data_IF_988981776268
#
_entry.id   IF_988981776268
#
_cell.length_a   1.000
_cell.length_b   1.000
_cell.length_c   1.000
_cell.angle_alpha   90.00
_cell.angle_beta   90.00
_cell.angle_gamma   90.00
#
_symmetry.space_group_name_H-M   'P 1'
#
loop_
_entity.id
_entity.type
_entity.pdbx_description
1 polymer ?
#
# COMPACT_ATOMS: atom_id res chain seq x y z
N UNK A 1 -21.06 -14.17 -12.10
CA UNK A 1 -20.77 -14.69 -12.97
C UNK A 1 -19.35 -13.44 -12.85
N UNK A 2 -18.67 -12.25 -12.51
CA UNK A 2 -17.96 -10.98 -12.84
C UNK A 2 -16.63 -11.50 -12.41
N UNK A 3 -16.28 -13.08 -11.99
CA UNK A 3 -14.89 -13.93 -11.68
C UNK A 3 -14.53 -15.22 -12.90
N UNK A 4 -15.97 -15.38 -14.01
CA UNK A 4 -15.55 -15.72 -15.07
C UNK A 4 -14.54 -15.61 -15.88
N UNK A 5 -13.27 -16.81 -16.33
CA UNK A 5 -12.29 -16.16 -16.44
C UNK A 5 -12.42 -15.93 -18.01
N UNK A 6 -11.26 -15.14 -18.56
CA UNK A 6 -11.72 -14.53 -20.29
C UNK A 6 -12.25 -13.33 -20.22
N UNK A 7 -12.89 -12.84 -19.12
CA UNK A 7 -13.52 -11.33 -19.93
C UNK A 7 -12.88 -10.11 -19.68
N UNK A 8 -11.85 -10.09 -18.25
CA UNK A 8 -11.15 -8.62 -17.92
C UNK A 8 -9.66 -8.39 -17.41
N UNK A 9 -8.84 -9.53 -17.87
CA UNK A 9 -7.73 -9.62 -17.43
C UNK A 9 -7.04 -9.35 -15.86
N UNK A 10 -7.71 -9.77 -14.95
CA UNK A 10 -7.86 -9.35 -13.43
C UNK A 10 -8.01 -10.24 -12.65
N UNK A 11 -7.04 -10.90 -12.03
CA UNK A 11 -7.33 -11.72 -10.95
C UNK A 11 -7.85 -11.42 -9.39
N UNK A 12 -9.08 -11.46 -9.03
CA UNK A 12 -9.46 -11.12 -7.48
C UNK A 12 -8.97 -11.93 -6.81
N UNK A 13 -7.74 -11.65 -6.05
CA UNK A 13 -7.33 -12.64 -5.10
C UNK A 13 -6.85 -11.54 -3.54
N UNK A 14 -7.25 -12.36 -2.91
CA UNK A 14 -7.88 -12.85 -1.30
C UNK A 14 -6.53 -12.96 -0.68
N UNK A 15 -6.28 -12.12 0.39
CA UNK A 15 -5.09 -12.44 1.35
C UNK A 15 -5.91 -12.75 2.67
N UNK A 16 -4.94 -13.91 3.37
CA UNK A 16 -5.34 -14.33 4.46
C UNK A 16 -5.28 -13.28 5.61
N UNK A 17 -5.84 -12.37 6.63
CA UNK A 17 -6.09 -11.82 7.36
C UNK A 17 -7.06 -12.03 8.83
N UNK A 18 -6.56 -11.43 9.69
CA UNK A 18 -7.52 -11.49 10.92
C UNK A 18 -8.95 -10.53 11.09
N UNK A 19 -8.70 -9.68 10.84
CA UNK A 19 -9.90 -8.72 10.23
C UNK A 19 -9.45 -7.93 8.95
N UNK A 20 -10.35 -7.29 9.07
CA UNK A 20 -10.65 -6.29 7.24
C UNK A 20 -9.88 -5.14 8.32
N UNK A 21 -9.90 -4.32 9.63
CA UNK A 21 -9.02 -3.38 10.14
C UNK A 21 -7.64 -3.48 9.56
N UNK A 22 -7.21 -4.89 9.69
CA UNK A 22 -5.52 -5.42 9.97
C UNK A 22 -5.28 -5.31 8.47
N UNK A 23 -6.33 -5.74 7.65
CA UNK A 23 -5.67 -6.07 6.18
C UNK A 23 -5.73 -4.38 5.12
N UNK A 24 -6.98 -3.65 5.50
CA UNK A 24 -6.62 -2.28 5.50
C UNK A 24 -5.83 -1.43 5.52
N UNK A 25 -5.14 -2.06 6.51
CA UNK A 25 -3.71 -1.30 7.39
C UNK A 25 -2.67 -1.94 6.95
N UNK A 26 -2.42 -2.47 6.01
CA UNK A 26 -1.76 -3.36 5.31
C UNK A 26 -0.69 -4.40 6.07
N UNK A 27 -1.06 -4.89 7.29
CA UNK A 27 -1.00 -5.85 8.00
C UNK A 27 -0.87 -7.29 7.42
N UNK A 28 -1.69 -7.36 6.84
CA UNK A 28 -1.52 -8.96 6.16
C UNK A 28 -1.29 -8.51 4.37
N UNK A 29 -0.16 -9.15 4.47
CA UNK A 29 0.46 -8.55 2.72
C UNK A 29 0.91 -9.66 1.63
N UNK A 30 1.15 -11.10 2.79
CA UNK A 30 1.98 -12.11 2.03
C UNK A 30 1.26 -12.96 1.96
N UNK A 31 1.50 -13.51 0.82
CA UNK A 31 1.06 -14.98 0.44
C UNK A 31 0.99 -16.25 1.06
N UNK A 32 2.29 -15.91 1.54
CA UNK A 32 3.42 -16.84 2.39
C UNK A 32 3.77 -18.04 1.72
N UNK A 33 4.70 -18.95 2.11
CA UNK A 33 6.36 -19.36 1.26
C UNK A 33 5.00 -20.24 0.28
N UNK A 34 4.06 -21.08 0.27
CA UNK A 34 3.46 -22.05 -0.66
C UNK A 34 2.10 -21.20 -1.62
N UNK A 35 1.79 -19.80 -1.38
CA UNK A 35 0.93 -19.41 -1.72
C UNK A 35 -0.43 -19.82 -0.71
N UNK A 36 -0.05 -20.31 0.62
CA UNK A 36 -1.38 -20.48 1.25
C UNK A 36 -1.97 -19.23 2.08
N UNK A 37 -1.78 -18.44 1.63
CA UNK A 37 -2.15 -16.81 2.73
C UNK A 37 -2.64 -16.50 1.22
N UNK A 38 -2.86 -16.80 0.26
CA UNK A 38 -3.81 -16.22 -1.15
C UNK A 38 -4.47 -17.36 -1.87
N UNK A 39 -5.61 -16.50 -1.92
CA UNK A 39 -6.84 -17.49 -2.54
C UNK A 39 -7.27 -16.96 -3.98
N UNK A 40 -8.00 -17.26 -5.20
CA UNK A 40 -8.55 -16.55 -6.06
C UNK A 40 -10.03 -16.43 -5.10
N UNK A 41 -10.44 -15.23 -5.72
CA UNK A 41 -12.41 -15.45 -5.10
C UNK A 41 -12.72 -15.48 -6.52
N UNK A 42 -14.01 -16.51 -6.49
CA UNK A 42 -15.38 -16.69 -7.48
C UNK A 42 -14.40 -18.50 -7.99
N UNK A 43 -15.08 -18.24 -9.48
CA UNK A 43 -14.88 -19.13 -10.56
C UNK A 43 -13.70 -20.16 -10.20
N UNK A 44 -12.46 -19.65 -10.32
CA UNK A 44 -11.23 -20.34 -10.08
C UNK A 44 -10.83 -20.44 -8.54
N UNK A 45 -11.68 -20.20 -7.67
CA UNK A 45 -11.22 -20.44 -5.91
C UNK A 45 -10.87 -21.77 -6.04
N UNK A 46 -11.02 -23.09 -6.55
CA UNK A 46 -10.76 -24.60 -6.32
C UNK A 46 -9.45 -24.88 -6.94
N UNK A 47 -8.57 -23.97 -7.32
CA UNK A 47 -7.47 -24.07 -7.85
C UNK A 47 -6.58 -24.45 -7.19
N UNK A 48 -6.45 -24.26 -5.50
CA UNK A 48 -5.92 -24.26 -4.41
C UNK A 48 -6.81 -25.25 -3.71
N UNK A 49 -7.27 -26.43 -4.05
CA UNK A 49 -7.84 -26.75 -3.43
C UNK A 49 -7.13 -28.24 -2.50
N UNK A 50 -5.96 -28.43 -2.87
CA UNK A 50 -5.10 -29.14 -2.05
C UNK A 50 -4.56 -28.76 -0.87
N UNK A 51 -4.47 -27.60 -1.25
CA UNK A 51 -4.03 -26.42 -0.04
C UNK A 51 -5.00 -26.50 0.98
N UNK A 52 -6.48 -26.31 0.86
CA UNK A 52 -7.33 -26.27 1.24
C UNK A 52 -7.49 -27.08 2.61
N UNK A 53 -6.94 -28.48 2.06
CA UNK A 53 -7.21 -30.27 2.88
C UNK A 53 -6.39 -30.15 4.12
N UNK A 54 -4.75 -29.43 3.85
CA UNK A 54 -3.74 -29.56 4.71
C UNK A 54 -4.06 -27.92 5.52
N UNK A 55 -4.58 -26.79 5.48
CA UNK A 55 -4.74 -25.67 6.33
C UNK A 55 -6.41 -25.60 6.82
N UNK A 56 -6.40 -25.41 8.29
CA UNK A 56 -7.56 -25.17 8.46
C UNK A 56 -8.71 -24.12 7.44
N UNK A 57 -9.60 -23.35 7.48
CA UNK A 57 -10.22 -22.98 6.95
C UNK A 57 -9.97 -21.11 7.31
N UNK A 58 -9.73 -20.49 6.71
CA UNK A 58 -9.36 -19.03 7.07
C UNK A 58 -9.75 -18.03 6.51
N UNK A 59 -10.29 -16.39 6.99
CA UNK A 59 -10.41 -15.06 6.02
C UNK A 59 -9.67 -14.62 4.99
N UNK A 60 -10.34 -14.63 4.34
CA UNK A 60 -9.57 -14.07 2.65
C UNK A 60 -10.24 -12.43 2.61
N UNK A 61 -9.38 -11.82 2.57
CA UNK A 61 -9.58 -10.29 2.25
C UNK A 61 -9.47 -9.53 0.84
N UNK A 62 -9.86 -8.84 0.11
CA UNK A 62 -9.65 -8.28 -1.02
C UNK A 62 -10.71 -6.91 -1.36
N UNK A 63 -10.08 -5.75 -2.14
CA UNK A 63 -10.81 -4.92 -2.23
C UNK A 63 -11.32 -5.37 -3.93
N UNK A 64 -12.33 -4.38 -3.79
CA UNK A 64 -13.74 -4.20 -5.12
C UNK A 64 -13.79 -3.23 -5.46
N UNK A 65 -13.42 -2.92 -6.80
CA UNK A 65 -14.59 -1.41 -7.40
C UNK A 65 -16.14 -1.91 -7.48
N UNK A 66 -16.83 -0.62 -6.96
CA UNK A 66 -18.45 -0.50 -6.77
C UNK A 66 -19.01 -0.58 -7.76
N UNK A 67 -18.09 -0.36 -9.16
CA UNK A 67 -18.62 -1.17 -10.56
C UNK A 67 -18.51 -2.39 -11.37
N UNK A 68 -18.99 -2.87 -12.02
CA UNK A 68 -18.90 -4.01 -13.15
C UNK A 68 -17.65 -3.24 -13.80
N UNK A 69 -16.31 -4.31 -14.44
CA UNK A 69 -16.23 -5.30 -14.08
C UNK A 69 -16.16 -5.79 -12.62
N UNK A 70 -16.31 -4.79 -11.10
CA UNK A 70 -15.82 -5.16 -9.98
C UNK A 70 -14.36 -5.72 -10.06
N UNK A 71 -13.65 -5.74 -10.47
CA UNK A 71 -11.91 -5.97 -10.49
C UNK A 71 -11.02 -4.59 -10.00
N UNK A 72 -10.58 -4.90 -9.22
CA UNK A 72 -9.53 -3.55 -8.91
C UNK A 72 -7.90 -4.62 -9.09
N UNK A 73 -7.32 -3.82 -9.43
CA UNK A 73 -5.80 -3.99 -9.22
C UNK A 73 -5.18 -3.97 -7.53
N UNK A 74 -4.72 -4.29 -7.09
CA UNK A 74 -4.28 -4.57 -5.77
C UNK A 74 -2.76 -4.14 -4.94
N UNK A 75 -2.23 -3.42 -5.05
CA UNK A 75 -0.58 -2.88 -4.46
C UNK A 75 -0.66 -2.72 -2.63
N UNK A 76 -0.03 -3.63 -2.63
CA UNK A 76 0.12 -3.42 -0.81
C UNK A 76 1.54 -2.96 -0.93
N UNK A 77 1.31 -1.74 0.12
CA UNK A 77 2.69 -0.68 -0.33
C UNK A 77 3.93 -0.70 1.53
N UNK A 78 4.66 -1.54 1.56
CA UNK A 78 5.43 -1.13 2.97
C UNK A 78 6.73 -0.05 2.61
N UNK A 79 6.65 0.53 3.65
CA UNK A 79 8.08 1.66 3.36
C UNK A 79 8.82 0.90 4.95
N UNK A 80 10.15 0.69 5.20
CA UNK A 80 11.14 0.55 6.26
C UNK A 80 11.82 2.06 6.40
N UNK A 81 11.49 2.60 7.47
CA UNK A 81 12.51 3.79 7.70
C UNK A 81 13.97 3.26 8.12
N UNK A 82 15.02 3.83 7.58
CA UNK A 82 16.55 3.70 8.40
C UNK A 82 16.18 4.13 9.89
N UNK A 83 17.35 3.35 10.83
CA UNK A 83 17.09 3.70 12.09
C UNK A 83 18.57 4.43 12.09
N UNK A 84 19.04 5.54 12.51
CA UNK A 84 19.93 6.01 13.05
C UNK A 84 19.39 7.14 14.06
N UNK A 85 20.14 6.50 15.52
CA UNK A 85 19.59 6.68 16.71
C UNK A 85 19.64 8.28 16.80
N UNK A 86 20.42 9.02 16.36
CA UNK A 86 20.54 10.43 16.38
C UNK A 86 18.86 10.88 15.57
N UNK A 87 18.26 10.42 14.83
CA UNK A 87 17.25 11.29 14.21
C UNK A 87 15.95 11.36 14.78
N UNK A 88 15.65 12.83 14.97
CA UNK A 88 14.36 12.73 15.84
C UNK A 88 13.03 12.27 14.54
N UNK A 89 11.91 12.16 15.47
CA UNK A 89 10.73 12.01 14.87
C UNK A 89 10.24 13.54 14.47
N UNK A 90 9.30 13.50 13.34
CA UNK A 90 8.90 14.63 12.34
C UNK A 90 7.51 14.41 12.52
N UNK A 91 6.68 15.14 12.18
CA UNK A 91 5.15 15.32 11.75
C UNK A 91 5.14 15.72 10.58
N UNK A 92 4.10 14.94 9.42
CA UNK A 92 4.82 15.07 8.02
C UNK A 92 3.66 13.62 7.61
N UNK A 93 4.18 13.49 6.31
CA UNK A 93 3.40 12.88 5.16
C UNK A 93 4.60 11.68 4.36
N UNK A 94 4.54 10.48 4.36
CA UNK A 94 5.06 9.77 3.51
C UNK A 94 4.61 9.24 2.37
N UNK A 95 5.21 9.78 0.87
CA UNK A 95 4.61 9.21 -0.23
C UNK A 95 5.04 8.92 -1.22
N UNK A 96 4.85 7.64 -1.60
CA UNK A 96 5.06 6.87 -2.60
C UNK A 96 4.38 6.48 -4.03
N UNK A 97 5.07 7.04 -5.02
CA UNK A 97 5.30 6.99 -5.90
C UNK A 97 5.16 5.70 -6.71
N UNK A 98 3.90 5.00 -6.86
CA UNK A 98 3.79 3.56 -8.20
C UNK A 98 4.38 4.63 -9.63
N UNK A 99 5.43 3.99 -9.85
CA UNK A 99 5.23 4.57 -11.87
C UNK A 99 5.27 3.61 -12.83
N UNK A 100 4.23 3.52 -13.52
CA UNK A 100 4.33 2.10 -14.37
C UNK A 100 4.68 3.26 -15.86
N UNK A 101 4.21 1.87 -16.58
CA UNK A 101 4.19 2.40 -17.93
C UNK A 101 2.62 2.70 -18.49
N UNK A 102 1.31 2.35 -17.64
CA UNK A 102 0.21 2.51 -18.18
C UNK A 102 -0.23 3.73 -17.26
N UNK A 103 0.51 4.48 -16.31
CA UNK A 103 0.09 5.75 -15.27
C UNK A 103 1.09 5.59 -13.91
N UNK A 104 0.51 6.45 -13.38
CA UNK A 104 1.44 7.00 -11.81
C UNK A 104 0.05 6.74 -10.83
N UNK A 105 0.25 6.18 -9.35
CA UNK A 105 -0.16 5.78 -8.63
C UNK A 105 0.53 6.51 -7.32
N UNK A 106 0.04 7.35 -6.55
CA UNK A 106 1.04 8.62 -5.62
C UNK A 106 -0.54 8.00 -4.30
N UNK A 107 0.98 7.26 -3.31
CA UNK A 107 -0.05 6.36 -2.41
C UNK A 107 0.90 7.25 -0.95
N UNK A 108 0.03 8.06 -0.34
CA UNK A 108 0.28 8.24 1.07
C UNK A 108 0.14 7.40 2.29
N UNK A 109 1.38 6.44 2.44
CA UNK A 109 1.68 5.33 3.53
C UNK A 109 1.43 5.39 5.17
N UNK A 110 1.33 6.54 5.29
CA UNK A 110 1.24 7.14 6.91
C UNK A 110 -0.26 7.66 6.84
N UNK A 111 -0.82 8.41 8.67
CA UNK A 111 -2.17 8.96 8.45
C UNK A 111 -1.23 10.36 7.95
N UNK A 112 -2.49 11.06 7.13
CA UNK A 112 -1.90 12.33 6.81
C UNK A 112 -1.59 13.17 8.28
N UNK A 113 -0.43 13.95 7.49
CA UNK A 113 0.49 14.57 8.83
C UNK A 113 0.53 13.70 9.84
N UNK A 114 1.16 12.34 9.57
CA UNK A 114 0.82 11.51 10.79
C UNK A 114 2.69 11.31 11.50
N UNK A 115 3.24 10.84 12.85
CA UNK A 115 4.56 10.86 13.26
C UNK A 115 4.83 10.05 12.46
N UNK A 116 6.01 10.75 11.99
CA UNK A 116 7.00 9.96 11.21
C UNK A 116 8.12 9.79 12.31
N UNK A 117 8.31 8.23 12.37
CA UNK A 117 9.53 7.94 13.23
C UNK A 117 10.62 6.62 12.68
N UNK A 118 11.99 7.33 12.94
CA UNK A 118 13.34 6.17 12.34
C UNK A 118 12.86 4.99 12.48
N UNK A 119 13.41 4.19 11.68
CA UNK A 119 13.37 2.56 11.91
C UNK A 119 12.01 1.90 11.88
N UNK A 120 10.77 3.06 11.70
CA UNK A 120 9.45 2.31 12.10
C UNK A 120 9.16 1.79 10.38
N UNK A 121 7.88 0.75 10.06
CA UNK A 121 7.26 0.24 9.08
C UNK A 121 5.89 0.91 8.62
N UNK A 122 5.67 1.76 7.74
CA UNK A 122 4.65 1.98 7.39
C UNK A 122 4.10 1.40 6.34
N UNK A 123 2.91 0.97 6.55
CA UNK A 123 2.06 -0.17 5.60
C UNK A 123 0.42 0.69 5.05
N UNK A 124 0.59 0.21 3.87
CA UNK A 124 -0.95 0.48 3.37
C UNK A 124 -1.13 -0.17 2.38
N UNK A 125 -2.45 -0.62 2.11
CA UNK A 125 -2.88 -1.21 1.04
C UNK A 125 -3.31 0.12 -0.05
N UNK A 126 -3.50 0.40 -1.51
CA UNK A 126 -4.39 0.61 -2.32
C UNK A 126 -4.48 0.17 -3.51
N UNK A 127 -5.77 0.48 -4.48
CA UNK A 127 -6.09 -0.22 -5.43
C UNK A 127 -6.15 0.77 -6.34
N UNK A 128 -6.69 -0.02 -7.84
CA UNK A 128 -6.53 0.78 -9.13
C UNK A 128 -7.14 0.41 -10.06
N UNK A 129 -8.28 0.56 -11.11
CA UNK A 129 -9.42 -0.13 -11.76
C UNK A 129 -8.72 -0.89 -13.30
N UNK A 130 -7.58 -0.22 -13.55
CA UNK A 130 -6.66 -0.59 -14.21
C UNK A 130 -5.09 -1.08 -14.08
N UNK A 131 -4.35 -2.00 -14.55
CA UNK A 131 -3.51 -2.29 -14.62
C UNK A 131 -2.46 -1.32 -14.41
N UNK A 132 -1.27 -0.48 -13.93
CA UNK A 132 -0.19 0.52 -14.32
C UNK A 132 1.23 -0.12 -14.47
N UNK A 133 1.27 -1.76 -14.46
CA UNK A 133 1.92 -2.18 -14.68
C UNK A 133 3.80 -1.58 -14.32
N UNK A 134 3.80 -1.43 -13.11
CA UNK A 134 4.95 -0.43 -12.06
C UNK A 134 6.55 -1.17 -12.50
N UNK A 135 7.11 0.43 -12.89
CA UNK A 135 8.06 -0.68 -13.22
C UNK A 135 9.78 0.61 -12.09
N UNK A 136 9.07 2.02 -11.83
CA UNK A 136 10.01 2.32 -10.98
C UNK A 136 9.26 2.72 -9.77
N UNK A 137 9.46 3.00 -8.60
CA UNK A 137 9.29 3.65 -7.25
C UNK A 137 9.82 5.21 -6.96
N UNK A 138 9.25 5.98 -6.33
CA UNK A 138 9.35 6.67 -6.13
C UNK A 138 9.00 7.56 -5.03
N UNK A 139 10.43 7.79 -3.91
CA UNK A 139 10.04 7.99 -2.85
C UNK A 139 9.90 9.96 -2.56
N UNK A 140 8.38 10.02 -1.86
CA UNK A 140 8.99 11.80 -1.36
C UNK A 140 8.30 11.77 0.08
N UNK A 141 8.88 13.09 0.64
CA UNK A 141 7.94 12.93 1.77
C UNK A 141 8.03 14.42 1.99
N UNK A 142 7.29 14.89 3.52
CA UNK A 142 6.68 16.33 3.32
C UNK A 142 6.68 16.79 5.10
N UNK A 143 7.22 17.47 5.62
CA UNK A 143 7.13 18.25 7.06
C UNK A 143 5.69 19.38 6.88
N UNK A 144 4.75 19.03 8.10
CA UNK A 144 4.11 19.87 8.16
C UNK A 144 4.85 20.79 9.28
N UNK A 145 4.91 22.18 8.55
CA UNK A 145 5.55 23.13 8.62
C UNK A 145 4.58 24.30 9.26
N UNK A 146 5.07 24.32 10.60
CA UNK A 146 4.10 25.18 11.40
C UNK A 146 4.00 26.50 10.49
N UNK A 147 2.56 27.04 10.29
CA UNK A 147 2.02 28.19 9.74
C UNK A 147 2.94 29.62 11.13
N UNK A 148 3.90 30.54 10.56
CA UNK A 148 4.05 31.78 11.53
C UNK A 148 3.51 32.60 11.24
N UNK A 149 2.42 32.88 12.38
CA UNK A 149 1.70 34.01 12.47
C UNK A 149 2.20 35.44 12.17
N UNK A 150 2.15 36.14 11.21
CA UNK A 150 2.17 37.40 11.07
C UNK A 150 3.51 37.96 9.42
N UNK A 151 2.83 38.64 8.86
CA UNK A 151 3.07 38.74 7.35
C UNK A 151 4.52 38.48 7.05
N UNK A 152 4.67 37.90 6.26
CA UNK A 152 6.30 37.39 5.81
C UNK A 152 6.46 37.60 4.28
N UNK A 153 7.11 38.12 3.90
CA UNK A 153 7.64 38.46 2.36
C UNK A 153 8.41 37.05 1.90
N UNK A 154 7.56 36.59 1.12
CA UNK A 154 8.29 34.93 0.68
C UNK A 154 9.82 35.25 -0.19
N UNK A 155 10.38 34.75 1.02
CA UNK A 155 11.73 34.65 0.31
C UNK A 155 11.62 32.84 0.12
N UNK A 156 11.91 32.41 -0.73
CA UNK A 156 12.14 30.90 -1.07
C UNK A 156 13.44 30.59 -0.66
N UNK A 157 13.49 30.45 0.94
CA UNK A 157 14.72 29.57 1.42
C UNK A 157 14.33 28.14 1.25
N UNK A 158 15.08 26.71 1.16
CA UNK A 158 15.30 25.45 1.20
C UNK A 158 14.70 25.36 2.91
N UNK A 159 13.74 24.39 3.21
CA UNK A 159 14.24 24.51 4.19
C UNK A 159 14.84 23.44 5.56
N UNK A 160 16.45 23.86 5.62
CA UNK A 160 17.25 23.25 6.45
C UNK A 160 16.92 22.34 6.92
N UNK A 161 15.37 22.04 7.52
CA UNK A 161 14.83 21.01 8.62
C UNK A 161 14.56 19.75 8.69
N UNK A 162 14.16 18.92 7.70
CA UNK A 162 13.84 18.03 7.36
C UNK A 162 14.64 17.32 6.11
N UNK A 163 15.81 16.67 6.70
CA UNK A 163 16.51 15.37 6.14
C UNK A 163 16.60 14.01 5.99
N UNK A 164 15.44 13.59 5.38
CA UNK A 164 15.44 11.45 5.83
C UNK A 164 15.97 11.41 4.65
N UNK A 165 16.97 10.36 5.22
CA UNK A 165 18.20 9.62 4.66
C UNK A 165 17.86 8.04 4.29
N UNK A 166 17.72 7.63 2.87
CA UNK A 166 17.50 7.02 2.30
C UNK A 166 18.68 6.49 1.89
N UNK A 167 18.96 4.90 2.29
CA UNK A 167 19.98 4.18 2.13
C UNK A 167 19.30 2.91 1.35
#
# INVERSE_FOLDING_TARGET
MATIPNHYGCQPVGVVCDSWERFIAGKCSDCGVDGNQCAIMGFQADIKKELIKTYPPRKFFLFVSSKPPYCVQQYHVSVKLGNKGTIQRTIGDIVVVLKGRFGSLPVNVNRRNGLISPGMVYKTVVTTDEDIAVEQITFRWTCATFTVSESIRINIEQPEGCRLYLH
#
